data_IF_044774672678
#
_entry.id   IF_044774672678
#
_cell.length_a   1.000
_cell.length_b   1.000
_cell.length_c   1.000
_cell.angle_alpha   90.00
_cell.angle_beta   90.00
_cell.angle_gamma   90.00
#
_symmetry.space_group_name_H-M   'P 1'
#
loop_
_entity.id
_entity.type
_entity.pdbx_description
1 polymer ?
#
# COMPACT_ATOMS: atom_id res chain seq x y z
N UNK A 1 -2.07 -17.17 -3.13
CA UNK A 1 -1.99 -16.48 -1.79
C UNK A 1 -1.25 -16.31 -0.79
N UNK A 2 0.26 -16.81 -0.50
CA UNK A 2 1.41 -17.01 -0.17
C UNK A 2 1.84 -15.32 -0.84
N UNK A 3 2.22 -15.75 -2.35
CA UNK A 3 3.12 -14.95 -2.97
C UNK A 3 2.23 -13.62 -3.21
N UNK A 4 0.81 -13.33 -2.75
CA UNK A 4 0.22 -12.07 -3.14
C UNK A 4 1.14 -11.03 -2.40
N UNK A 5 1.34 -10.87 -1.39
CA UNK A 5 2.70 -9.27 -0.96
C UNK A 5 3.59 -9.28 -2.02
N UNK A 6 4.03 -10.17 -2.67
CA UNK A 6 5.00 -10.44 -3.52
C UNK A 6 4.74 -9.70 -4.57
N UNK A 7 3.44 -9.54 -5.54
CA UNK A 7 3.17 -8.57 -5.84
C UNK A 7 2.90 -7.29 -6.32
N UNK A 8 3.16 -6.84 -4.81
CA UNK A 8 2.60 -5.42 -4.45
C UNK A 8 4.01 -4.05 -5.30
N UNK A 9 5.18 -4.86 -5.68
CA UNK A 9 5.78 -3.73 -6.52
C UNK A 9 5.21 -3.36 -7.79
N UNK A 10 4.41 -4.14 -8.06
CA UNK A 10 3.33 -3.32 -9.33
C UNK A 10 2.77 -2.12 -8.95
N UNK A 11 2.55 -1.36 -7.75
CA UNK A 11 2.09 -0.40 -7.22
C UNK A 11 3.48 1.06 -7.41
N UNK A 12 4.29 0.37 -7.41
CA UNK A 12 5.43 1.74 -7.51
C UNK A 12 5.42 2.05 -8.94
N UNK A 13 5.65 3.34 -8.99
CA UNK A 13 5.50 4.23 -9.64
C UNK A 13 4.53 4.34 -11.10
N UNK A 14 3.09 3.13 -10.77
CA UNK A 14 2.26 2.45 -11.86
C UNK A 14 0.93 3.68 -11.63
N UNK A 15 0.99 5.04 -10.78
CA UNK A 15 0.07 6.15 -11.10
C UNK A 15 0.47 7.17 -11.81
N UNK A 16 -0.69 8.19 -12.21
CA UNK A 16 0.25 9.24 -12.72
C UNK A 16 -0.16 10.53 -11.87
N UNK A 17 0.67 11.12 -11.04
CA UNK A 17 0.65 12.27 -10.27
C UNK A 17 -0.43 13.61 -10.62
N UNK A 18 -0.96 13.64 -12.69
CA UNK A 18 -1.63 14.62 -12.43
C UNK A 18 -2.83 13.69 -12.60
N UNK A 19 -3.23 12.74 -13.01
CA UNK A 19 -4.26 12.09 -13.00
C UNK A 19 -5.10 11.35 -11.34
N UNK A 20 -3.97 11.68 -10.37
CA UNK A 20 -4.03 11.23 -9.22
C UNK A 20 -4.79 12.86 -7.99
N UNK A 21 -3.62 13.76 -8.67
CA UNK A 21 -3.68 15.08 -7.84
C UNK A 21 -4.74 15.20 -6.48
N UNK A 22 -5.92 15.35 -7.06
CA UNK A 22 -6.93 15.65 -6.43
C UNK A 22 -8.06 14.59 -6.11
N UNK A 23 -7.86 13.22 -5.56
CA UNK A 23 -8.07 11.81 -5.79
C UNK A 23 -7.35 11.15 -4.94
N UNK A 24 -8.08 10.62 -3.54
CA UNK A 24 -7.59 9.02 -3.03
C UNK A 24 -6.95 8.20 -4.18
N UNK A 25 -6.18 7.82 -3.26
CA UNK A 25 -4.80 6.72 -4.02
C UNK A 25 -6.33 4.93 -3.83
N UNK A 26 -5.55 4.07 -4.42
CA UNK A 26 -6.95 2.85 -4.37
C UNK A 26 -6.38 2.47 -2.72
N UNK A 27 -7.64 1.84 -2.10
CA UNK A 27 -7.14 0.65 -0.92
C UNK A 27 -7.02 -0.92 -1.58
N UNK A 28 -6.00 -1.09 -0.94
CA UNK A 28 -5.44 -2.17 -1.10
C UNK A 28 -5.67 -3.23 0.12
N UNK A 29 -6.45 -4.74 -0.80
CA UNK A 29 -6.31 -5.61 0.34
C UNK A 29 -5.85 -7.12 -0.30
N UNK A 30 -4.68 -7.14 0.72
CA UNK A 30 -3.97 -8.33 0.21
C UNK A 30 -4.14 -9.47 1.23
N UNK A 31 -3.89 -10.63 0.57
CA UNK A 31 -4.05 -12.02 1.62
C UNK A 31 -3.17 -12.55 1.97
N UNK A 32 -2.26 -12.65 2.99
CA UNK A 32 -0.73 -13.71 3.57
C UNK A 32 -1.43 -14.72 4.36
N UNK A 33 -0.53 -15.01 4.68
CA UNK A 33 -0.12 -16.21 5.85
C UNK A 33 0.09 -15.72 7.01
N UNK A 34 0.44 -15.31 8.07
CA UNK A 34 1.27 -15.42 9.20
C UNK A 34 1.40 -16.83 10.43
N UNK A 35 2.33 -17.27 10.24
CA UNK A 35 2.98 -18.26 10.74
C UNK A 35 3.04 -18.09 12.45
N UNK A 36 3.22 -19.25 13.34
CA UNK A 36 2.60 -19.31 14.87
C UNK A 36 3.62 -18.48 15.29
N UNK A 37 5.13 -18.01 15.32
CA UNK A 37 6.05 -17.02 15.57
C UNK A 37 5.66 -15.85 15.28
N UNK A 38 5.18 -15.34 14.18
CA UNK A 38 4.99 -14.25 13.41
C UNK A 38 4.06 -13.03 13.97
N UNK A 39 4.32 -11.63 14.25
CA UNK A 39 3.52 -10.86 14.81
C UNK A 39 2.70 -10.22 13.40
N UNK A 40 1.87 -9.47 13.80
CA UNK A 40 0.91 -8.66 13.10
C UNK A 40 2.10 -7.40 12.04
N UNK A 41 2.71 -7.14 13.19
CA UNK A 41 3.74 -6.19 12.96
C UNK A 41 5.16 -6.58 11.80
N UNK A 42 5.17 -7.76 11.81
CA UNK A 42 5.51 -8.65 10.96
C UNK A 42 5.40 -8.55 9.56
N UNK A 43 4.04 -8.74 9.45
CA UNK A 43 3.43 -9.05 8.57
C UNK A 43 3.34 -7.29 7.73
N UNK A 44 3.03 -6.73 8.33
CA UNK A 44 3.15 -5.09 8.15
C UNK A 44 4.43 -4.70 7.36
N UNK A 45 5.29 -5.35 8.25
CA UNK A 45 6.33 -5.11 7.79
C UNK A 45 6.76 -5.29 6.12
N UNK A 46 6.46 -7.35 6.38
CA UNK A 46 6.87 -7.51 4.64
C UNK A 46 5.83 -6.78 3.33
N UNK A 47 4.75 -6.35 4.05
CA UNK A 47 3.70 -5.59 2.97
C UNK A 47 4.72 -4.26 2.80
N UNK A 48 5.33 -3.83 3.70
CA UNK A 48 5.80 -2.28 3.11
C UNK A 48 7.37 -2.88 2.43
N UNK A 49 8.19 -3.93 2.94
CA UNK A 49 9.09 -4.15 2.19
C UNK A 49 8.82 -4.91 0.56
N UNK A 50 7.54 -5.16 0.01
CA UNK A 50 7.21 -5.64 -1.26
C UNK A 50 6.61 -4.88 -1.83
N UNK A 51 6.03 -4.15 -1.17
CA UNK A 51 5.18 -2.11 -1.41
C UNK A 51 6.66 -1.45 -1.97
N UNK A 52 7.49 -1.45 -1.36
CA UNK A 52 8.67 -0.46 -1.71
C UNK A 52 9.19 0.63 -0.89
N UNK A 53 7.79 0.77 -0.25
CA UNK A 53 8.04 1.96 0.91
C UNK A 53 6.89 1.73 1.82
N UNK A 54 7.31 2.57 3.04
CA UNK A 54 6.48 3.13 3.86
C UNK A 54 4.96 3.04 3.68
N UNK A 55 4.08 2.40 4.97
CA UNK A 55 2.94 2.89 4.66
C UNK A 55 2.48 4.30 5.50
N UNK A 56 1.49 5.38 4.92
CA UNK A 56 1.72 6.12 5.58
C UNK A 56 0.69 6.37 6.46
N UNK A 57 -0.06 5.55 6.93
CA UNK A 57 -1.41 4.70 7.81
C UNK A 57 -1.17 3.87 8.37
N UNK A 58 -1.51 3.34 9.43
CA UNK A 58 -1.32 1.97 10.09
C UNK A 58 -2.34 0.91 9.00
N UNK A 59 -2.13 0.18 8.73
CA UNK A 59 -2.63 -1.12 7.87
C UNK A 59 -3.85 -1.59 8.80
N UNK A 60 -5.16 -1.95 8.68
CA UNK A 60 -6.11 -2.84 9.16
C UNK A 60 -5.46 -4.57 8.78
N UNK A 61 -5.51 -5.15 9.65
CA UNK A 61 -4.75 -6.50 9.72
C UNK A 61 -6.22 -7.48 10.13
N UNK A 62 -7.16 -8.27 9.47
CA UNK A 62 -7.92 -8.89 9.70
C UNK A 62 -7.90 -10.88 9.39
N UNK A 63 -7.90 -11.17 10.85
CA UNK A 63 -7.67 -12.66 10.85
C UNK A 63 -9.11 -13.34 9.64
N UNK A 64 -8.76 -14.23 9.11
CA UNK A 64 -9.46 -14.77 7.88
C UNK A 64 -10.28 -16.17 8.20
N UNK A 65 -8.85 -17.12 8.56
CA UNK A 65 -9.45 -18.19 9.21
C UNK A 65 -7.82 -18.40 9.73
N UNK A 66 -7.93 -20.23 10.46
CA UNK A 66 -7.12 -20.69 10.03
C UNK A 66 -6.86 -21.70 8.86
N UNK A 67 -5.76 -22.34 8.69
CA UNK A 67 -5.53 -22.51 7.00
C UNK A 67 -4.50 -23.83 7.83
N UNK A 68 -3.77 -24.18 8.76
CA UNK A 68 -2.85 -25.09 9.38
C UNK A 68 -2.66 -24.99 10.79
N UNK A 69 -2.58 -26.06 11.50
CA UNK A 69 -1.77 -25.66 12.69
C UNK A 69 -0.54 -24.85 13.06
N UNK A 70 -0.85 -23.78 13.64
CA UNK A 70 -0.21 -22.39 13.59
C UNK A 70 0.16 -21.66 12.49
N UNK A 71 -1.05 -21.69 11.50
CA UNK A 71 -0.91 -20.73 10.23
C UNK A 71 -2.41 -20.50 10.17
N UNK A 72 -2.29 -19.00 10.13
CA UNK A 72 -3.16 -17.96 10.17
C UNK A 72 -3.39 -17.33 8.58
N UNK A 73 -4.89 -17.49 8.06
CA UNK A 73 -4.43 -16.58 7.10
C UNK A 73 -5.36 -15.05 7.44
N UNK A 74 -4.50 -13.83 6.93
CA UNK A 74 -4.67 -12.64 7.21
C UNK A 74 -5.05 -12.10 5.96
N UNK A 75 -6.01 -10.92 5.65
CA UNK A 75 -6.00 -10.13 5.33
C UNK A 75 -5.60 -8.80 5.38
N UNK A 76 -4.39 -7.98 5.22
CA UNK A 76 -4.04 -6.71 5.35
C UNK A 76 -4.58 -5.71 4.38
N UNK A 77 -5.40 -4.83 4.68
CA UNK A 77 -6.00 -3.56 4.05
C UNK A 77 -5.01 -2.45 4.28
N UNK A 78 -4.72 -1.46 3.02
CA UNK A 78 -3.83 0.09 3.35
C UNK A 78 -4.14 0.95 1.84
N UNK A 79 -3.93 1.95 2.51
CA UNK A 79 -3.97 2.79 1.34
C UNK A 79 -2.77 3.18 0.43
N UNK A 80 -2.33 2.78 -1.02
CA UNK A 80 -1.17 2.88 -1.54
C UNK A 80 -0.65 4.04 -1.22
N UNK A 81 0.98 4.06 -0.50
CA UNK A 81 1.29 5.64 -0.52
C UNK A 81 1.11 6.31 -1.70
N UNK A 82 1.46 7.20 -1.56
CA UNK A 82 1.93 8.46 -2.74
C UNK A 82 3.52 8.17 -3.16
N UNK A 83 4.32 8.24 -1.97
CA UNK A 83 5.51 7.56 -2.22
C UNK A 83 6.25 6.54 -2.77
N UNK A 84 4.98 5.57 -2.94
CA UNK A 84 5.39 4.58 -3.79
C UNK A 84 4.54 4.56 -5.30
N UNK A 85 3.73 5.33 -5.03
CA UNK A 85 2.62 5.01 -6.28
C UNK A 85 3.01 6.18 -6.99
N UNK A 86 3.81 7.11 -6.73
CA UNK A 86 4.86 8.18 -7.76
C UNK A 86 5.98 8.02 -7.93
N UNK A 87 6.21 6.73 -7.18
CA UNK A 87 8.02 6.43 -7.36
C UNK A 87 8.66 6.81 -9.00
N UNK A 88 9.38 7.60 -9.14
CA UNK A 88 10.72 8.22 -10.29
C UNK A 88 10.00 8.64 -11.01
N UNK A 89 8.21 9.53 -10.82
CA UNK A 89 7.80 10.92 -11.63
C UNK A 89 8.01 11.81 -10.74
N UNK A 90 8.72 12.74 -11.67
CA UNK A 90 8.76 13.94 -10.75
C UNK A 90 7.57 14.72 -10.35
N UNK A 91 7.96 15.53 -9.13
CA UNK A 91 6.76 16.87 -8.78
C UNK A 91 6.55 17.46 -9.59
N UNK A 92 5.27 17.43 -10.43
CA UNK A 92 4.85 18.72 -11.06
C UNK A 92 4.47 20.04 -10.22
N UNK A 93 4.68 20.60 -10.07
CA UNK A 93 4.49 21.51 -8.73
C UNK A 93 3.36 21.97 -9.21
N UNK A 94 2.47 22.39 -8.68
CA UNK A 94 1.47 23.15 -9.04
C UNK A 94 1.20 24.51 -9.42
N UNK A 95 0.67 24.49 -10.39
CA UNK A 95 0.32 25.69 -11.24
C UNK A 95 -0.04 26.58 -10.41
N UNK A 96 0.01 27.69 -9.74
CA UNK A 96 -0.42 28.48 -8.91
C UNK A 96 -1.68 29.34 -9.74
N UNK A 97 -3.11 29.08 -9.89
CA UNK A 97 -3.83 29.94 -10.31
C UNK A 97 -3.79 31.28 -10.41
N UNK A 98 -3.45 31.99 -11.18
CA UNK A 98 -3.50 33.41 -11.10
C UNK A 98 -5.03 34.06 -10.88
N UNK A 99 -4.99 34.64 -10.03
CA UNK A 99 -6.12 35.49 -9.43
C UNK A 99 -5.94 36.66 -10.35
N UNK A 100 -6.92 36.89 -11.46
CA UNK A 100 -7.99 38.11 -12.03
C UNK A 100 -8.54 38.99 -11.13
N UNK A 101 -7.29 39.89 -10.91
CA UNK A 101 -7.55 41.05 -9.80
C UNK A 101 -8.51 41.49 -10.98
N UNK A 102 -9.68 41.89 -11.41
CA UNK A 102 -10.26 42.90 -11.90
C UNK A 102 -10.58 44.64 -11.02
#
# INVERSE_FOLDING_TARGET
>A
PASAVEFLDAFNGAFDPSTWRDRELPKVHVYTFKKGTETEADIVGKVEQYLGGKLETPAEVYTVRDVAPNKLMLCVSFQVPKDVAFHGRGDEQPCEKRQKIV
#
